data_IF_761174455721
#
_entry.id   IF_761174455721
#
_cell.length_a   1.000
_cell.length_b   1.000
_cell.length_c   1.000
_cell.angle_alpha   90.00
_cell.angle_beta   90.00
_cell.angle_gamma   90.00
#
_symmetry.space_group_name_H-M   'P 1'
#
loop_
_entity.id
_entity.type
_entity.pdbx_description
1 polymer ?
#
# COMPACT_ATOMS: atom_id res chain seq x y z
N UNK A 1 4.01 12.88 23.95
CA UNK A 1 4.64 14.25 22.84
C UNK A 1 4.66 14.30 21.64
N UNK A 2 5.28 12.77 21.50
CA UNK A 2 5.57 13.06 19.84
C UNK A 2 4.50 12.42 19.26
N UNK A 3 3.95 11.64 19.42
CA UNK A 3 2.09 11.28 19.09
C UNK A 3 1.60 12.43 18.48
N UNK A 4 1.17 13.72 19.40
CA UNK A 4 0.72 15.00 19.03
C UNK A 4 1.55 16.08 18.09
N UNK A 5 2.73 15.66 18.01
CA UNK A 5 3.31 16.18 16.77
C UNK A 5 3.33 15.27 15.51
N UNK A 6 2.88 13.97 15.63
CA UNK A 6 2.88 12.89 14.41
C UNK A 6 1.19 13.70 13.89
N UNK A 7 0.25 13.09 14.60
CA UNK A 7 -1.25 13.89 14.22
C UNK A 7 -0.86 15.40 13.87
N UNK A 8 -0.07 16.26 14.17
CA UNK A 8 -0.14 17.64 13.63
C UNK A 8 0.88 17.42 12.39
N UNK A 9 1.88 16.69 11.96
CA UNK A 9 2.68 16.61 10.67
C UNK A 9 1.62 16.09 9.99
N UNK A 10 1.00 14.82 10.20
CA UNK A 10 -0.08 14.38 9.30
C UNK A 10 -1.32 15.24 8.40
N UNK A 11 -1.28 16.22 9.39
CA UNK A 11 -2.59 17.46 9.21
C UNK A 11 -2.10 18.26 8.54
N UNK A 12 -0.73 18.19 8.13
CA UNK A 12 -0.08 20.11 7.31
C UNK A 12 -0.13 19.65 5.97
N UNK A 13 -0.76 20.38 5.28
CA UNK A 13 -0.62 20.19 3.69
C UNK A 13 0.74 20.77 3.74
N UNK A 14 1.40 20.23 2.61
CA UNK A 14 3.00 20.90 1.90
C UNK A 14 2.75 22.21 1.91
N UNK A 15 1.55 23.06 1.80
CA UNK A 15 1.88 24.63 1.42
C UNK A 15 2.10 25.21 3.16
N UNK A 16 1.58 24.65 4.04
CA UNK A 16 1.47 25.23 5.24
C UNK A 16 2.64 25.18 6.68
N UNK A 17 3.55 24.41 6.31
CA UNK A 17 4.37 23.76 6.94
C UNK A 17 5.86 24.75 7.67
N UNK A 18 5.66 26.07 6.71
CA UNK A 18 6.75 26.99 6.79
C UNK A 18 6.04 28.24 7.93
N UNK A 19 4.91 28.25 8.14
CA UNK A 19 4.32 29.50 9.00
C UNK A 19 4.80 29.88 10.27
N UNK A 20 4.80 28.14 11.40
CA UNK A 20 5.35 28.15 12.87
C UNK A 20 6.77 27.47 13.10
N UNK A 21 7.55 28.94 13.24
CA UNK A 21 8.40 27.96 14.12
C UNK A 21 8.85 27.42 14.97
N UNK A 22 7.85 27.63 15.77
CA UNK A 22 7.80 26.39 17.33
C UNK A 22 7.52 24.95 16.72
N UNK A 23 7.16 24.57 15.63
CA UNK A 23 6.46 23.42 15.50
C UNK A 23 7.95 22.92 14.64
N UNK A 24 8.25 23.80 13.75
CA UNK A 24 9.91 23.55 12.86
C UNK A 24 10.66 22.81 14.37
N UNK A 25 10.87 23.72 15.25
CA UNK A 25 11.77 23.71 16.42
C UNK A 25 11.59 21.92 16.96
N UNK A 26 10.44 21.94 17.53
CA UNK A 26 10.27 20.47 17.24
C UNK A 26 10.15 19.29 16.84
N UNK A 27 10.27 19.62 15.42
CA UNK A 27 10.62 18.72 14.32
C UNK A 27 12.05 17.92 14.26
N UNK A 28 12.87 19.37 14.48
CA UNK A 28 14.03 19.05 14.76
C UNK A 28 14.58 17.95 15.90
N UNK A 29 13.72 18.29 17.29
CA UNK A 29 14.06 17.98 18.58
C UNK A 29 13.87 15.99 17.68
N UNK A 30 12.94 15.94 17.37
CA UNK A 30 12.36 14.82 16.74
C UNK A 30 13.34 13.79 15.78
N UNK A 31 14.27 14.18 15.06
CA UNK A 31 14.96 14.11 13.86
C UNK A 31 14.38 14.23 12.73
N UNK A 32 13.12 15.29 12.30
CA UNK A 32 12.70 15.49 10.99
C UNK A 32 12.60 17.16 10.49
N UNK A 33 13.35 16.79 9.29
CA UNK A 33 13.54 17.93 8.20
C UNK A 33 13.14 18.12 6.95
N UNK A 34 11.91 18.90 7.05
CA UNK A 34 10.79 19.26 6.58
C UNK A 34 11.45 19.84 4.71
N UNK A 35 12.54 19.89 4.81
CA UNK A 35 13.30 19.61 3.23
C UNK A 35 13.68 18.60 2.49
N UNK A 36 13.65 17.48 3.68
CA UNK A 36 13.56 15.94 3.18
C UNK A 36 12.39 15.66 2.97
N UNK A 37 12.44 14.38 2.09
CA UNK A 37 11.32 13.45 1.68
C UNK A 37 11.26 12.49 2.64
N UNK A 38 10.09 12.15 2.92
CA UNK A 38 9.98 10.90 3.87
C UNK A 38 8.55 9.92 3.11
N UNK A 39 9.53 8.64 3.38
CA UNK A 39 8.36 7.60 2.50
C UNK A 39 7.59 6.94 4.04
N UNK A 40 6.41 6.23 4.11
CA UNK A 40 5.74 5.74 5.14
C UNK A 40 5.73 4.36 4.84
N UNK A 41 6.08 3.07 5.83
CA UNK A 41 6.09 2.07 5.95
C UNK A 41 4.44 1.64 5.90
N UNK A 42 3.24 1.54 6.08
CA UNK A 42 2.33 0.78 6.64
C UNK A 42 2.26 -0.96 6.90
N UNK A 43 2.47 -1.27 7.67
CA UNK A 43 2.86 -2.75 8.61
C UNK A 43 1.75 -3.20 9.40
N UNK A 44 1.21 -4.59 8.66
CA UNK A 44 0.39 -5.12 9.29
C UNK A 44 0.88 -6.27 9.84
N UNK A 45 0.76 -6.71 11.31
CA UNK A 45 1.64 -7.86 11.68
C UNK A 45 1.48 -7.61 13.82
N UNK A 46 2.03 -9.09 14.14
CA UNK A 46 2.15 -8.78 15.54
C UNK A 46 2.81 -7.28 16.27
N UNK A 47 2.37 -6.91 16.80
CA UNK A 47 2.46 -5.52 17.18
C UNK A 47 3.64 -5.78 18.33
N UNK A 48 3.83 -6.92 19.16
CA UNK A 48 4.85 -7.09 19.90
C UNK A 48 6.40 -7.60 19.22
N UNK A 49 5.83 -7.87 18.05
CA UNK A 49 7.55 -7.92 17.28
C UNK A 49 7.50 -7.30 16.27
N UNK A 50 6.91 -6.16 15.90
CA UNK A 50 7.26 -5.05 15.36
C UNK A 50 8.02 -4.23 15.82
N UNK A 51 9.63 -3.72 14.77
CA UNK A 51 10.25 -2.97 15.16
C UNK A 51 9.56 -2.14 16.08
N UNK A 52 10.90 -1.21 16.92
CA UNK A 52 10.40 0.13 17.96
C UNK A 52 11.16 1.27 16.74
N UNK A 53 10.77 2.18 16.17
CA UNK A 53 10.73 3.48 15.62
C UNK A 53 10.49 4.58 16.30
N UNK A 54 11.15 5.43 16.27
CA UNK A 54 11.46 6.94 16.94
C UNK A 54 9.86 7.79 15.76
N UNK A 55 9.95 7.60 14.44
CA UNK A 55 8.54 8.53 14.34
C UNK A 55 7.46 6.62 13.19
N UNK A 56 7.06 6.76 14.19
CA UNK A 56 5.74 5.67 14.19
C UNK A 56 4.58 5.95 15.13
N UNK A 57 3.59 5.40 14.42
CA UNK A 57 2.33 5.83 15.06
C UNK A 57 1.66 4.61 14.51
N UNK A 58 0.25 3.79 15.44
CA UNK A 58 -0.83 2.94 15.31
C UNK A 58 -1.96 3.61 14.57
N UNK A 59 -1.99 2.98 13.44
CA UNK A 59 -3.51 2.76 12.65
C UNK A 59 -4.52 2.28 12.87
N UNK A 60 -4.86 1.16 13.32
CA UNK A 60 -5.37 0.38 14.19
C UNK A 60 -5.04 -0.28 15.08
N UNK A 61 -5.87 -1.12 15.54
CA UNK A 61 -5.64 -2.65 15.98
C UNK A 61 -4.63 -3.48 16.03
N UNK A 62 -4.22 -3.33 14.53
CA UNK A 62 -3.90 -4.60 13.79
C UNK A 62 -1.94 -4.09 12.79
N UNK A 63 -2.71 -2.48 12.78
CA UNK A 63 -1.28 -1.93 11.33
C UNK A 63 -0.82 -0.38 12.23
N UNK A 64 0.73 -0.50 12.37
CA UNK A 64 1.80 0.60 12.82
C UNK A 64 2.27 0.82 11.43
N UNK A 65 2.43 2.25 11.45
CA UNK A 65 3.00 3.16 10.40
C UNK A 65 4.00 3.87 10.60
N UNK A 66 5.23 3.44 9.83
CA UNK A 66 6.27 4.30 10.54
C UNK A 66 7.26 5.21 9.05
N UNK A 67 7.03 6.00 9.66
CA UNK A 67 7.47 7.19 8.60
C UNK A 67 9.31 7.31 8.65
N UNK A 68 10.12 6.94 7.49
CA UNK A 68 11.43 7.00 7.53
C UNK A 68 11.44 7.87 6.07
N UNK A 69 13.01 8.52 6.51
CA UNK A 69 13.73 9.09 5.25
C UNK A 69 14.04 7.53 3.87
N UNK A 70 14.21 8.16 3.01
CA UNK A 70 13.99 7.33 1.85
C UNK A 70 15.60 6.40 1.93
N UNK A 71 16.57 6.64 2.47
CA UNK A 71 17.64 5.91 2.04
C UNK A 71 17.68 5.01 3.70
N UNK A 72 16.65 5.09 4.79
CA UNK A 72 16.26 4.29 5.66
C UNK A 72 15.66 2.90 5.33
N UNK A 73 14.66 2.93 4.44
CA UNK A 73 13.59 2.27 3.63
C UNK A 73 14.23 0.92 3.47
N UNK A 74 15.23 0.74 2.86
CA UNK A 74 15.72 -0.94 2.29
C UNK A 74 17.03 -1.44 3.55
N UNK A 75 17.08 -0.50 4.43
CA UNK A 75 17.44 -1.25 6.24
C UNK A 75 15.89 -1.30 7.10
N UNK A 76 15.60 -0.80 6.86
CA UNK A 76 14.30 -1.19 7.48
C UNK A 76 13.92 -2.55 7.48
N UNK A 77 12.82 -2.62 6.12
CA UNK A 77 12.18 -3.80 5.77
C UNK A 77 12.65 -5.27 6.12
N UNK A 78 14.22 -5.50 6.00
CA UNK A 78 14.65 -6.87 6.37
C UNK A 78 14.58 -6.83 7.79
N UNK A 79 14.16 -5.90 8.82
CA UNK A 79 14.09 -5.91 9.80
C UNK A 79 12.50 -6.53 10.25
N UNK A 80 11.94 -6.26 9.41
CA UNK A 80 9.94 -6.77 9.61
C UNK A 80 10.19 -8.02 10.01
N UNK A 81 9.27 -8.57 10.91
CA UNK A 81 8.60 -10.47 11.46
C UNK A 81 8.65 -10.80 9.88
N UNK A 82 8.81 -11.87 9.69
CA UNK A 82 8.42 -12.72 8.60
C UNK A 82 7.30 -12.74 8.15
N UNK A 83 6.12 -13.18 9.11
CA UNK A 83 5.00 -12.85 9.08
C UNK A 83 4.09 -11.41 8.58
N UNK A 84 5.04 -10.87 8.49
CA UNK A 84 4.54 -8.90 8.36
C UNK A 84 4.27 -8.69 6.80
N UNK A 85 2.98 -7.79 6.56
CA UNK A 85 2.39 -7.45 5.61
C UNK A 85 2.75 -6.36 5.29
N UNK A 86 3.53 -5.55 4.69
CA UNK A 86 3.82 -4.37 3.89
C UNK A 86 3.92 -3.25 3.23
N UNK A 87 2.80 -2.61 3.18
CA UNK A 87 3.10 -1.69 1.80
C UNK A 87 3.81 -0.41 2.22
N UNK A 88 4.54 -0.26 0.88
CA UNK A 88 5.57 1.37 1.01
C UNK A 88 4.99 1.88 0.33
N UNK A 89 5.04 3.86 0.77
CA UNK A 89 4.42 4.71 -0.26
C UNK A 89 5.75 5.58 -0.82
N UNK A 90 5.38 5.85 -1.86
CA UNK A 90 6.57 7.10 -2.20
C UNK A 90 7.09 8.19 -1.19
N UNK A 91 7.93 8.61 -1.84
CA UNK A 91 8.79 9.56 -0.58
C UNK A 91 8.00 10.89 -1.16
N UNK A 92 7.51 11.67 -0.15
CA UNK A 92 7.01 13.16 0.09
C UNK A 92 7.37 13.94 0.82
N UNK A 93 6.98 15.23 1.12
CA UNK A 93 7.51 15.89 1.66
C UNK A 93 5.86 15.77 2.96
N UNK A 94 4.25 15.96 2.28
CA UNK A 94 3.26 15.54 2.80
C UNK A 94 3.37 13.72 2.93
N UNK A 95 3.40 13.61 4.12
CA UNK A 95 3.53 12.31 4.88
C UNK A 95 2.37 11.36 4.82
N UNK A 96 1.20 12.55 5.04
CA UNK A 96 0.02 12.31 4.61
C UNK A 96 -0.48 10.75 3.03
N UNK A 97 0.10 11.68 2.31
CA UNK A 97 -0.01 11.22 0.93
C UNK A 97 1.07 10.15 0.62
N UNK A 98 1.96 9.89 1.79
CA UNK A 98 3.10 8.10 1.30
C UNK A 98 2.12 7.60 2.50
N UNK A 99 1.57 7.51 3.59
CA UNK A 99 0.69 7.16 4.38
C UNK A 99 -0.90 6.67 3.33
N UNK A 100 -1.23 6.66 2.34
CA UNK A 100 -2.30 6.78 1.70
C UNK A 100 -2.03 6.13 0.76
N UNK A 101 -0.58 6.48 -0.36
CA UNK A 101 0.01 5.14 -0.99
C UNK A 101 0.46 3.50 -0.62
N UNK A 102 0.81 3.76 0.91
CA UNK A 102 1.65 2.65 1.70
C UNK A 102 0.48 1.77 1.86
N UNK A 103 -0.87 2.44 2.46
CA UNK A 103 -2.38 1.89 2.63
C UNK A 103 -2.69 1.30 1.01
N UNK A 104 -3.11 1.68 0.25
CA UNK A 104 -2.76 1.43 -1.30
C UNK A 104 -2.05 0.24 -1.60
N UNK A 105 -0.99 0.27 -1.43
CA UNK A 105 -0.15 -1.19 -1.58
C UNK A 105 -0.12 -2.38 -0.80
N UNK A 106 -0.40 -1.66 0.79
CA UNK A 106 -0.60 -3.20 1.57
C UNK A 106 -1.93 -3.95 1.22
N UNK A 107 -3.13 -3.11 0.74
CA UNK A 107 -4.07 -3.75 0.10
C UNK A 107 -3.54 -5.15 -0.44
N UNK A 108 -2.34 -4.99 -2.07
CA UNK A 108 -2.18 -5.66 -2.34
C UNK A 108 -1.73 -7.13 -1.88
N UNK A 109 -0.99 -6.80 -0.31
CA UNK A 109 -0.33 -7.86 -0.10
C UNK A 109 -0.63 -9.11 0.00
N UNK A 110 -0.02 -10.28 0.05
CA UNK A 110 -0.91 -11.74 0.25
C UNK A 110 0.37 -12.54 1.54
N UNK A 111 -0.11 -13.17 2.20
CA UNK A 111 0.41 -13.78 3.47
C UNK A 111 0.92 -14.81 3.04
N UNK A 112 0.61 -15.68 1.93
CA UNK A 112 1.30 -16.96 1.73
C UNK A 112 2.25 -16.65 0.44
N UNK A 113 2.55 -15.86 -0.38
CA UNK A 113 3.28 -15.42 -1.54
C UNK A 113 4.45 -14.48 -1.01
N UNK A 114 5.26 -15.28 -0.74
CA UNK A 114 6.34 -13.97 -0.10
C UNK A 114 7.32 -12.93 -0.86
N UNK A 115 6.72 -13.01 -2.41
CA UNK A 115 7.15 -11.89 -3.06
C UNK A 115 6.30 -10.94 -3.03
N UNK A 116 4.90 -11.38 -2.50
CA UNK A 116 3.74 -10.17 -1.95
C UNK A 116 3.89 -9.72 -0.54
N UNK A 117 4.98 -10.25 0.22
CA UNK A 117 4.42 -9.58 1.89
C UNK A 117 4.87 -8.39 1.72
N UNK A 118 5.87 -7.69 0.98
CA UNK A 118 5.94 -6.33 0.80
C UNK A 118 5.67 -5.86 -0.38
N UNK A 119 4.95 -4.85 -0.38
CA UNK A 119 4.56 -4.11 -2.18
C UNK A 119 5.05 -2.80 -1.60
N UNK A 120 5.56 -2.10 -3.16
CA UNK A 120 5.31 -0.82 -3.64
C UNK A 120 4.49 -0.34 -4.07
N UNK A 121 4.01 0.94 -3.80
CA UNK A 121 3.10 1.70 -4.30
C UNK A 121 3.90 1.80 -5.90
N UNK A 122 4.96 2.47 -5.98
CA UNK A 122 5.67 2.87 -7.37
C UNK A 122 5.55 1.75 -8.33
N UNK A 123 5.68 0.56 -7.91
CA UNK A 123 5.20 -0.60 -8.91
C UNK A 123 4.08 -0.85 -9.58
N UNK A 124 2.34 0.22 -9.35
CA UNK A 124 1.41 0.26 -8.95
C UNK A 124 0.36 2.03 -9.38
N UNK A 125 2.05 2.47 -9.50
CA UNK A 125 0.95 3.82 -9.06
C UNK A 125 -0.16 4.58 -10.72
N UNK A 126 0.71 3.63 -11.58
CA UNK A 126 0.10 4.23 -12.90
C UNK A 126 -1.45 3.66 -12.95
N UNK A 127 -1.72 2.43 -12.29
CA UNK A 127 -3.01 1.78 -12.09
C UNK A 127 -3.91 2.28 -11.57
N UNK A 128 -3.22 2.98 -9.98
CA UNK A 128 -3.91 3.58 -8.77
C UNK A 128 -4.21 4.92 -9.37
N UNK A 129 -3.26 5.71 -10.16
CA UNK A 129 -3.85 6.61 -11.16
C UNK A 129 -5.15 6.49 -11.94
N UNK A 130 -5.10 5.58 -13.03
CA UNK A 130 -6.27 5.27 -13.60
C UNK A 130 -7.54 4.42 -12.82
N UNK A 131 -7.85 4.06 -11.58
CA UNK A 131 -9.05 3.67 -10.62
C UNK A 131 -9.47 5.12 -10.15
N UNK A 132 -8.29 5.75 -9.46
CA UNK A 132 -9.13 7.25 -8.93
C UNK A 132 -9.74 8.16 -10.14
N UNK A 133 -8.92 7.66 -11.49
CA UNK A 133 -9.83 8.94 -12.73
C UNK A 133 -10.83 8.20 -12.91
N UNK A 134 -11.43 7.25 -12.02
CA UNK A 134 -12.36 6.04 -12.48
C UNK A 134 -12.59 5.69 -13.51
N UNK A 135 -11.36 4.64 -14.13
CA UNK A 135 -11.89 4.25 -15.50
C UNK A 135 -12.05 2.63 -14.56
N UNK A 136 -12.83 2.05 -14.76
CA UNK A 136 -13.97 1.23 -14.56
C UNK A 136 -14.33 -0.05 -15.58
N UNK A 137 -14.26 -1.43 -15.30
CA UNK A 137 -15.06 -2.04 -16.39
C UNK A 137 -15.93 -3.27 -15.68
N UNK A 138 -17.14 -2.69 -14.84
CA UNK A 138 -18.02 -3.48 -14.07
C UNK A 138 -18.05 -4.43 -14.66
N UNK A 139 -18.77 -5.26 -15.77
CA UNK A 139 -19.01 -6.03 -16.59
C UNK A 139 -17.96 -7.57 -15.92
N UNK A 140 -16.60 -7.08 -16.74
CA UNK A 140 -15.55 -7.63 -16.30
C UNK A 140 -14.99 -7.80 -14.84
N UNK A 141 -15.60 -6.71 -13.91
CA UNK A 141 -15.21 -6.87 -12.29
C UNK A 141 -15.99 -8.34 -12.19
N UNK A 142 -17.39 -7.93 -12.30
CA UNK A 142 -18.46 -8.82 -12.01
C UNK A 142 -18.07 -10.50 -12.36
N UNK A 143 -17.66 -10.53 -13.34
CA UNK A 143 -17.37 -11.75 -13.73
C UNK A 143 -16.76 -12.10 -13.06
N UNK A 144 -14.99 -11.46 -12.70
CA UNK A 144 -13.86 -11.43 -12.22
C UNK A 144 -14.43 -12.34 -10.59
N UNK A 145 -15.41 -11.58 -9.90
CA UNK A 145 -16.27 -11.49 -8.56
C UNK A 145 -16.58 -12.97 -8.30
N UNK A 146 -17.27 -12.89 -9.64
CA UNK A 146 -18.28 -14.22 -9.55
C UNK A 146 -17.92 -15.71 -9.86
N UNK A 147 -16.72 -15.76 -10.66
CA UNK A 147 -16.36 -17.27 -11.42
C UNK A 147 -14.82 -17.28 -11.24
N UNK A 148 -14.59 -16.48 -11.02
CA UNK A 148 -12.39 -16.17 -10.42
C UNK A 148 -12.15 -15.91 -8.80
N UNK A 149 -11.49 -17.42 -8.17
CA UNK A 149 -10.94 -17.35 -7.26
C UNK A 149 -9.63 -16.34 -7.09
N UNK A 150 -9.63 -16.12 -5.79
CA UNK A 150 -7.98 -15.38 -5.20
C UNK A 150 -6.86 -16.14 -5.58
N UNK A 151 -6.77 -17.77 -6.01
CA UNK A 151 -5.49 -18.00 -6.58
C UNK A 151 -5.34 -17.66 -8.41
N UNK A 152 -6.50 -17.79 -8.79
CA UNK A 152 -6.80 -16.92 -10.04
C UNK A 152 -6.23 -15.41 -10.29
N UNK A 153 -6.80 -14.83 -9.88
CA UNK A 153 -6.55 -13.67 -9.80
C UNK A 153 -4.92 -13.15 -9.36
N UNK A 154 -4.50 -14.01 -8.20
CA UNK A 154 -2.77 -13.79 -7.63
C UNK A 154 -1.94 -14.30 -8.64
N UNK A 155 -2.41 -15.46 -9.81
CA UNK A 155 -1.74 -15.96 -10.77
C UNK A 155 -1.48 -14.70 -11.80
N UNK A 156 -2.40 -14.57 -12.16
CA UNK A 156 -2.74 -13.00 -13.43
C UNK A 156 -1.30 -11.95 -12.77
N UNK A 157 -1.52 -11.53 -11.55
CA UNK A 157 -0.93 -10.05 -10.76
C UNK A 157 0.73 -10.20 -11.27
N UNK A 158 0.86 -11.82 -10.21
CA UNK A 158 2.56 -12.46 -10.61
C UNK A 158 2.66 -12.72 -12.26
N UNK A 159 1.66 -13.27 -12.72
CA UNK A 159 1.82 -13.22 -14.23
C UNK A 159 2.58 -11.83 -14.80
N UNK A 160 1.62 -10.99 -14.74
CA UNK A 160 2.08 -9.62 -15.44
C UNK A 160 3.47 -8.96 -14.55
N UNK A 161 3.87 -8.99 -13.13
CA UNK A 161 5.03 -8.22 -12.72
C UNK A 161 6.07 -9.18 -12.90
N UNK A 162 6.20 -10.52 -13.39
CA UNK A 162 7.35 -11.40 -13.48
C UNK A 162 7.74 -11.42 -14.72
N UNK A 163 7.36 -10.02 -15.69
CA UNK A 163 7.84 -10.13 -17.47
C UNK A 163 7.05 -11.60 -18.03
N UNK A 164 5.80 -12.41 -17.41
CA UNK A 164 5.17 -13.46 -18.17
C UNK A 164 6.18 -14.74 -17.76
N UNK A 165 7.12 -14.48 -16.71
CA UNK A 165 7.86 -15.75 -16.64
C UNK A 165 6.91 -17.26 -15.99
N UNK A 166 6.94 -18.04 -16.59
CA UNK A 166 6.08 -19.18 -16.13
C UNK A 166 7.12 -19.95 -14.86
N UNK A 167 8.38 -20.08 -15.32
CA UNK A 167 9.19 -20.64 -14.20
C UNK A 167 9.40 -19.76 -13.32
N UNK A 168 9.29 -18.16 -13.30
CA UNK A 168 9.11 -17.91 -11.72
C UNK A 168 8.35 -17.60 -11.11
N UNK A 169 6.83 -17.81 -12.45
CA UNK A 169 5.53 -17.78 -11.37
C UNK A 169 5.14 -19.51 -10.69
N UNK A 170 6.10 -20.24 -11.28
CA UNK A 170 5.91 -21.77 -10.91
C UNK A 170 6.41 -22.04 -9.48
N UNK A 171 7.82 -21.18 -9.37
CA UNK A 171 8.85 -21.13 -8.27
C UNK A 171 7.91 -20.10 -6.95
N UNK A 172 7.60 -19.08 -7.51
CA UNK A 172 6.62 -18.08 -6.46
C UNK A 172 5.48 -18.68 -6.08
N UNK A 173 4.47 -19.15 -6.93
CA UNK A 173 3.27 -19.86 -6.55
C UNK A 173 3.41 -21.25 -5.79
N UNK A 174 4.44 -22.08 -5.71
CA UNK A 174 4.74 -23.41 -5.71
C UNK A 174 3.74 -24.22 -6.81
N UNK A 175 3.79 -24.08 -7.43
CA UNK A 175 2.60 -25.20 -8.41
C UNK A 175 3.36 -25.23 -9.36
N UNK A 176 2.91 -26.57 -10.44
CA UNK A 176 3.50 -26.95 -11.69
C UNK A 176 2.88 -25.88 -12.95
N UNK A 177 3.36 -25.64 -14.21
CA UNK A 177 3.56 -24.73 -15.18
C UNK A 177 2.21 -25.05 -15.82
N UNK A 178 1.48 -26.05 -15.67
CA UNK A 178 0.59 -26.90 -16.30
C UNK A 178 -0.68 -25.97 -15.86
N UNK A 179 -0.74 -25.86 -14.39
CA UNK A 179 -1.86 -25.11 -13.27
C UNK A 179 -1.52 -23.59 -13.40
N UNK A 180 -0.62 -23.30 -14.00
CA UNK A 180 -0.73 -21.93 -14.32
C UNK A 180 -1.19 -21.39 -15.42
N UNK A 181 -0.98 -22.86 -16.45
CA UNK A 181 -1.05 -22.71 -17.91
C UNK A 181 -3.04 -22.44 -17.80
N UNK A 182 -3.43 -23.61 -17.16
CA UNK A 182 -4.88 -23.68 -16.91
C UNK A 182 -5.73 -22.74 -15.99
N UNK A 183 -4.98 -22.25 -15.34
CA UNK A 183 -5.25 -20.57 -14.31
C UNK A 183 -5.33 -19.06 -15.69
N UNK A 184 -4.47 -19.17 -16.52
CA UNK A 184 -4.40 -18.07 -17.51
C UNK A 184 -5.68 -18.36 -18.46
N UNK A 185 -5.66 -19.56 -18.89
CA UNK A 185 -7.31 -19.78 -19.64
C UNK A 185 -8.27 -19.69 -19.31
N UNK A 186 -8.51 -19.77 -17.63
CA UNK A 186 -9.83 -19.98 -17.06
C UNK A 186 -9.79 -18.30 -17.10
N UNK A 187 -9.34 -17.43 -16.91
CA UNK A 187 -9.44 -15.87 -17.06
C UNK A 187 -9.94 -15.73 -18.32
N UNK A 188 -9.75 -16.67 -19.36
CA UNK A 188 -10.17 -16.10 -20.79
C UNK A 188 -10.97 -16.49 -21.34
N UNK A 189 -11.33 -17.77 -20.40
CA UNK A 189 -13.04 -18.61 -20.93
C UNK A 189 -13.85 -17.73 -19.99
N UNK A 190 -13.79 -17.33 -18.92
CA UNK A 190 -14.82 -16.73 -18.34
C UNK A 190 -14.80 -14.95 -18.48
N UNK A 191 -13.73 -14.26 -18.98
CA UNK A 191 -14.05 -13.30 -18.81
C UNK A 191 -13.68 -12.62 -21.19
N UNK A 192 -13.69 -13.15 -21.65
CA UNK A 192 -13.19 -13.29 -23.07
C UNK A 192 -11.97 -12.40 -23.28
N UNK A 193 -11.38 -12.12 -22.26
CA UNK A 193 -9.83 -11.95 -22.20
C UNK A 193 -8.62 -12.41 -21.80
N UNK A 194 -7.94 -12.69 -23.30
CA UNK A 194 -6.69 -13.38 -22.71
C UNK A 194 -5.23 -12.43 -21.65
N UNK A 195 -5.03 -12.76 -20.64
CA UNK A 195 -3.80 -12.23 -19.73
C UNK A 195 -2.72 -12.41 -20.69
N UNK A 196 -2.18 -12.81 -21.65
CA UNK A 196 -1.09 -13.01 -22.41
C UNK A 196 -1.34 -11.94 -23.81
N UNK A 197 -2.27 -11.24 -23.63
CA UNK A 197 -2.27 -10.35 -24.72
C UNK A 197 -2.05 -8.70 -23.87
N UNK A 198 -1.17 -7.86 -24.11
CA UNK A 198 -0.63 -6.63 -23.03
C UNK A 198 -2.03 -5.75 -22.64
N UNK A 199 -2.67 -5.43 -23.74
CA UNK A 199 -3.74 -4.81 -24.05
C UNK A 199 -5.37 -4.87 -23.11
N UNK A 200 -5.44 -6.33 -23.56
CA UNK A 200 -6.28 -6.75 -22.37
C UNK A 200 -6.23 -7.61 -21.30
N UNK A 201 -4.55 -7.64 -20.69
CA UNK A 201 -4.03 -7.64 -19.94
C UNK A 201 -4.08 -6.49 -18.39
N UNK A 202 -4.30 -5.73 -19.41
CA UNK A 202 -4.48 -3.85 -18.07
C UNK A 202 -5.92 -3.65 -17.71
N UNK A 203 -6.86 -4.07 -18.84
CA UNK A 203 -8.15 -4.33 -18.26
C UNK A 203 -8.23 -5.13 -17.12
N UNK A 204 -7.67 -6.69 -17.23
CA UNK A 204 -7.80 -7.19 -15.92
C UNK A 204 -7.03 -7.11 -15.22
N UNK A 205 -5.96 -6.27 -14.99
CA UNK A 205 -4.99 -6.17 -13.82
C UNK A 205 -5.99 -4.94 -13.18
N UNK A 206 -6.41 -3.94 -13.64
CA UNK A 206 -7.80 -2.66 -13.49
C UNK A 206 -8.49 -3.34 -13.07
N UNK A 207 -8.93 -4.32 -13.49
CA UNK A 207 -10.57 -5.31 -12.32
C UNK A 207 -10.03 -5.83 -11.10
N UNK A 208 -8.52 -6.06 -11.13
CA UNK A 208 -7.72 -7.41 -9.84
C UNK A 208 -7.56 -5.73 -8.79
N UNK A 209 -6.84 -4.92 -9.23
CA UNK A 209 -6.83 -3.72 -8.02
C UNK A 209 -7.57 -3.45 -7.80
N UNK A 210 -8.58 -2.78 -8.76
CA UNK A 210 -9.70 -2.65 -7.78
C UNK A 210 -10.67 -3.18 -7.28
N UNK A 211 -10.69 -4.51 -6.94
CA UNK A 211 -11.30 -5.41 -5.87
C UNK A 211 -10.79 -5.41 -5.01
N UNK A 212 -8.82 -5.56 -5.16
CA UNK A 212 -8.02 -5.51 -4.01
C UNK A 212 -8.33 -4.08 -3.10
N UNK A 213 -8.58 -2.75 -3.55
CA UNK A 213 -8.45 -2.07 -3.21
C UNK A 213 -9.94 -1.63 -2.72
N UNK A 214 -11.22 -1.26 -3.17
CA UNK A 214 -12.10 -0.66 -3.47
C UNK A 214 -12.92 -0.78 -1.93
N UNK A 215 -12.87 -1.52 -0.77
CA UNK A 215 -13.11 -1.75 0.44
C UNK A 215 -12.21 -1.68 1.42
N UNK A 216 -10.88 -2.13 1.55
CA UNK A 216 -9.78 -2.20 2.15
C UNK A 216 -9.00 -0.37 2.23
N UNK A 217 -8.93 -0.01 1.40
CA UNK A 217 -8.36 1.25 1.52
C UNK A 217 -9.00 2.50 1.88
N UNK A 218 -10.54 2.66 1.21
CA UNK A 218 -11.30 3.72 2.13
C UNK A 218 -11.18 3.19 3.68
N UNK A 219 -11.47 2.07 4.04
CA UNK A 219 -11.98 1.81 5.50
C UNK A 219 -10.40 2.46 5.90
N UNK A 220 -9.49 1.75 5.62
CA UNK A 220 -8.04 2.44 6.30
C UNK A 220 -7.56 3.83 6.12
N UNK A 221 -8.06 4.36 5.54
CA UNK A 221 -8.05 6.08 5.06
C UNK A 221 -8.86 6.32 6.01
N UNK A 222 -10.16 6.29 6.23
CA UNK A 222 -11.23 6.55 7.13
C UNK A 222 -10.50 6.36 8.48
N UNK A 223 -9.50 5.00 9.29
CA UNK A 223 -8.89 5.25 10.19
C UNK A 223 -7.69 6.31 10.26
N UNK A 224 -7.29 6.74 9.23
CA UNK A 224 -6.17 7.26 8.86
C UNK A 224 -6.30 9.04 9.33
N UNK A 225 -8.00 9.17 8.72
CA UNK A 225 -7.98 10.47 9.01
C UNK A 225 -8.73 10.72 10.87
N UNK A 226 -9.44 9.46 11.35
CA UNK A 226 -9.86 9.65 12.35
C UNK A 226 -7.96 9.63 13.48
N UNK A 227 -6.71 9.84 13.08
CA UNK A 227 -5.72 9.40 13.70
C UNK A 227 -5.57 11.37 13.97
N UNK A 228 -5.61 11.66 12.58
CA UNK A 228 -5.63 12.84 12.11
C UNK A 228 -6.45 14.06 12.81
N UNK A 229 -7.84 13.90 12.95
CA UNK A 229 -8.72 14.38 13.94
C UNK A 229 -8.59 14.08 15.55
N UNK A 230 -7.75 13.51 16.22
CA UNK A 230 -7.52 13.36 17.35
C UNK A 230 -6.30 14.38 17.91
N UNK A 231 -6.03 14.85 16.83
CA UNK A 231 -4.75 16.03 17.22
C UNK A 231 -5.63 17.15 16.65
N UNK A 232 -6.63 17.46 16.47
CA UNK A 232 -7.21 18.92 16.07
C UNK A 232 -7.77 19.27 17.32
N UNK A 233 -8.56 18.46 17.94
CA UNK A 233 -9.74 18.17 19.20
C UNK A 233 -8.81 18.63 20.40
N UNK A 234 -7.19 18.70 19.85
CA UNK A 234 -7.03 18.53 21.12
C UNK A 234 -5.75 20.23 21.44
N UNK A 235 -6.20 20.57 19.84
CA UNK A 235 -5.79 21.92 20.14
C UNK A 235 -7.15 22.92 20.36
N UNK A 236 -8.29 22.94 20.13
CA UNK A 236 -9.02 23.81 20.41
C UNK A 236 -9.62 23.63 22.30
N UNK A 237 -8.53 22.93 23.15
CA UNK A 237 -9.03 22.81 23.95
C UNK A 237 -7.69 23.65 24.99
N UNK A 238 -6.83 23.64 24.44
CA UNK A 238 -5.73 24.54 24.78
C UNK A 238 -5.64 25.68 24.11
N UNK A 239 -6.58 26.66 23.28
CA UNK A 239 -6.56 27.80 22.78
C UNK A 239 -7.68 28.86 24.54
#
# INVERSE_FOLDING_TARGET
MLQTFMQNWLALPENDIIADKSFVNKARAYGVDFNEKYAAVVVEGDKQQLPDERLAFELDYLRRVYVLQVDDVADFLPRLPKRALAGVGMPHHDIQESVKEGIFALAMTHPTVDEMRTMFYENMMDLAIIIAAGVAYPETEQLIHDHLDDEVMLTLWLYATFGQSMCALSEALHVHRRTIQYRLDKITTVTGLNPRVTAEACTLLLAYVRRRTSVIVPALIGQLDRVVMQGDSRQIVNA
#
